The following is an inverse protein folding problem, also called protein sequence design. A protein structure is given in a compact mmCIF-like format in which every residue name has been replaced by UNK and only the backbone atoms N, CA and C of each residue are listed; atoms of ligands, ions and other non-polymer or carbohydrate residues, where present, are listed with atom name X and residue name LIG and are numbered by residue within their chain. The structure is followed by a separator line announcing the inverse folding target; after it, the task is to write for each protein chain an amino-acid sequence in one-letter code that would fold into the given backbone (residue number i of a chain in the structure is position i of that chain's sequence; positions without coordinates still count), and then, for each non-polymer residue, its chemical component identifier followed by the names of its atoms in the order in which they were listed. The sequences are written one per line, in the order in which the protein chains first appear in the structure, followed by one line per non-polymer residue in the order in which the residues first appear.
data_IF_924368294483
#
_entry.id   IF_924368294483
#
_cell.length_a   1.000
_cell.length_b   1.000
_cell.length_c   1.000
_cell.angle_alpha   90.00
_cell.angle_beta   90.00
_cell.angle_gamma   90.00
#
_symmetry.space_group_name_H-M   'P 1'
#
loop_
_entity.id
_entity.type
_entity.pdbx_description
1 polymer ?
#
# COMPACT_ATOMS: atom_id res chain seq x y z
N UNK A 1 -17.59 5.49 -1.04
CA UNK A 1 -18.60 4.92 -2.06
C UNK A 1 -18.93 4.07 -2.49
N UNK A 2 -17.78 3.08 -2.41
CA UNK A 2 -17.98 1.38 -2.87
C UNK A 2 -18.73 0.58 -2.09
N UNK A 3 -18.89 0.75 -0.65
CA UNK A 3 -19.88 0.68 0.39
C UNK A 3 -21.01 0.85 0.44
N UNK A 4 -21.36 2.19 -0.06
CA UNK A 4 -22.67 2.54 -0.32
C UNK A 4 -23.47 2.15 -1.58
N UNK A 5 -22.61 1.93 -2.80
CA UNK A 5 -23.35 1.51 -3.91
C UNK A 5 -23.77 -0.32 -3.75
N UNK A 6 -22.51 -0.94 -3.16
CA UNK A 6 -22.91 -2.45 -2.77
C UNK A 6 -23.87 -2.53 -2.43
N UNK A 7 -24.59 -1.64 -0.70
CA UNK A 7 -25.63 -1.59 -0.42
C UNK A 7 -26.55 -1.47 -1.11
N UNK A 8 -26.79 -0.32 -1.87
CA UNK A 8 -27.86 0.50 -2.40
C UNK A 8 -28.51 -0.61 -3.81
N UNK A 9 -27.16 -1.28 -4.89
CA UNK A 9 -27.72 -2.18 -5.31
C UNK A 9 -27.75 -3.79 -4.76
N UNK A 10 -27.37 -3.86 -3.91
CA UNK A 10 -28.24 -5.20 -3.33
C UNK A 10 -29.38 -5.29 -2.16
N UNK A 11 -29.65 -4.08 -2.29
CA UNK A 11 -31.11 -3.25 -1.42
C UNK A 11 -32.27 -3.42 -2.28
N UNK A 12 -31.86 -2.64 -4.02
CA UNK A 12 -32.56 -2.81 -5.01
C UNK A 12 -33.16 -4.11 -5.52
N UNK A 13 -31.76 -5.16 -5.69
CA UNK A 13 -31.88 -5.89 -5.92
C UNK A 13 -32.98 -6.79 -5.16
N UNK A 14 -32.19 -7.06 -4.47
CA UNK A 14 -33.63 -7.61 -2.72
C UNK A 14 -34.99 -7.47 -2.95
N UNK A 15 -35.36 -5.76 -3.25
CA UNK A 15 -36.48 -5.55 -3.32
C UNK A 15 -37.30 -5.70 -4.61
N UNK A 16 -36.62 -5.68 -6.38
CA UNK A 16 -37.02 -6.36 -7.46
C UNK A 16 -37.03 -7.51 -7.36
N UNK A 17 -36.36 -8.84 -6.39
CA UNK A 17 -36.48 -10.58 -6.51
C UNK A 17 -37.95 -10.74 -5.30
N UNK A 18 -37.59 -9.63 -4.66
CA UNK A 18 -39.00 -10.05 -3.97
C UNK A 18 -40.73 -9.93 -4.59
N UNK A 19 -40.28 -8.73 -5.39
CA UNK A 19 -41.55 -8.38 -6.42
C UNK A 19 -41.79 -10.03 -7.16
N UNK A 20 -41.42 -10.94 -7.76
CA UNK A 20 -41.39 -11.69 -8.72
C UNK A 20 -42.38 -12.53 -7.87
N UNK A 21 -42.37 -12.64 -6.42
CA UNK A 21 -43.22 -13.46 -5.58
C UNK A 21 -44.82 -13.16 -5.49
N UNK A 22 -46.01 -13.71 -5.55
CA UNK A 22 -47.05 -13.12 -5.23
C UNK A 22 -47.68 -13.43 -3.54
N UNK A 23 -47.40 -12.84 -2.70
CA UNK A 23 -47.84 -13.00 -1.29
C UNK A 23 -48.80 -12.40 -0.84
N UNK A 24 -50.35 -13.39 -0.05
CA UNK A 24 -51.00 -12.86 0.25
C UNK A 24 -50.82 -11.56 1.43
N UNK A 25 -49.84 -12.25 1.85
CA UNK A 25 -49.41 -11.06 3.87
C UNK A 25 -47.92 -10.21 3.23
N UNK A 26 -48.47 -8.58 2.70
CA UNK A 26 -47.96 -8.15 2.57
C UNK A 26 -46.32 -7.95 3.41
N UNK A 27 -46.30 -8.22 4.47
CA UNK A 27 -45.07 -8.19 5.39
C UNK A 27 -44.00 -9.46 5.03
N UNK A 28 -44.82 -9.99 4.26
CA UNK A 28 -43.49 -11.14 3.49
C UNK A 28 -43.08 -10.52 2.41
N UNK A 29 -43.24 -9.53 1.93
CA UNK A 29 -42.08 -9.27 1.10
C UNK A 29 -41.40 -8.26 1.54
N UNK A 30 -41.29 -7.76 2.57
CA UNK A 30 -40.30 -6.89 3.27
C UNK A 30 -39.22 -8.03 3.94
N UNK A 31 -39.80 -9.55 4.02
CA UNK A 31 -39.12 -10.45 4.97
C UNK A 31 -37.72 -10.47 3.87
N UNK A 32 -38.60 -11.33 3.24
CA UNK A 32 -38.06 -11.87 1.18
C UNK A 32 -36.85 -10.71 1.04
N UNK A 33 -37.14 -9.39 0.92
CA UNK A 33 -36.59 -8.36 0.49
C UNK A 33 -35.15 -8.44 0.90
N UNK A 34 -35.54 -8.17 2.80
CA UNK A 34 -34.15 -8.65 3.33
C UNK A 34 -33.69 -9.97 3.04
N UNK A 35 -33.64 -10.90 3.33
CA UNK A 35 -33.26 -12.02 3.25
C UNK A 35 -32.18 -12.06 1.48
N UNK A 36 -32.80 -11.36 0.39
CA UNK A 36 -32.35 -11.67 -0.60
C UNK A 36 -31.05 -10.49 -0.45
N UNK A 37 -31.64 -9.41 -0.14
CA UNK A 37 -30.47 -8.18 0.31
C UNK A 37 -29.34 -8.55 1.02
N UNK A 38 -29.18 -9.39 1.96
CA UNK A 38 -28.33 -10.02 2.38
C UNK A 38 -27.24 -11.66 1.57
N UNK A 39 -28.50 -11.96 1.05
CA UNK A 39 -27.86 -13.10 -0.11
C UNK A 39 -27.27 -12.24 -1.12
N UNK A 40 -27.29 -10.82 -1.89
CA UNK A 40 -26.77 -10.66 -2.81
C UNK A 40 -25.05 -9.46 -2.15
N UNK A 41 -25.57 -8.67 -1.04
CA UNK A 41 -24.48 -8.94 0.07
C UNK A 41 -23.20 -10.29 0.07
N UNK A 42 -24.00 -11.50 0.51
CA UNK A 42 -22.95 -12.58 0.65
C UNK A 42 -22.58 -12.67 -0.62
N UNK A 43 -23.26 -12.75 -1.64
CA UNK A 43 -22.26 -13.14 -3.55
C UNK A 43 -21.57 -12.32 -3.86
N UNK A 44 -21.70 -11.00 -3.52
CA UNK A 44 -20.93 -9.60 -4.10
C UNK A 44 -19.27 -9.98 -3.00
N UNK A 45 -19.33 -10.17 -2.07
CA UNK A 45 -18.52 -10.67 -1.34
C UNK A 45 -17.71 -11.78 -1.83
N UNK A 46 -18.73 -12.97 -1.68
CA UNK A 46 -18.18 -14.43 -1.84
C UNK A 46 -17.00 -14.05 -3.91
N UNK A 47 -17.95 -13.65 -4.62
CA UNK A 47 -17.32 -13.05 -5.70
C UNK A 47 -15.98 -12.53 -5.60
N UNK A 48 -16.10 -11.51 -5.08
CA UNK A 48 -14.54 -11.15 -4.64
C UNK A 48 -13.36 -11.39 -4.36
N UNK A 49 -13.57 -12.31 -3.50
CA UNK A 49 -12.45 -13.15 -3.15
C UNK A 49 -12.54 -14.56 -3.74
N UNK A 50 -13.85 -14.85 -4.52
CA UNK A 50 -13.25 -15.93 -5.33
C UNK A 50 -12.02 -15.39 -6.61
N UNK A 51 -12.54 -13.94 -7.17
CA UNK A 51 -12.13 -13.45 -7.69
C UNK A 51 -9.87 -13.15 -7.80
N UNK A 52 -9.87 -12.82 -6.59
CA UNK A 52 -8.36 -13.23 -6.09
C UNK A 52 -8.27 -14.45 -6.05
N UNK A 53 -8.33 -15.49 -5.68
CA UNK A 53 -8.18 -16.61 -5.77
C UNK A 53 -8.30 -17.13 -7.18
N UNK A 54 -8.86 -16.51 -7.90
CA UNK A 54 -8.56 -17.25 -9.28
C UNK A 54 -7.46 -16.49 -9.98
N UNK A 55 -7.23 -15.43 -9.64
CA UNK A 55 -6.10 -14.30 -10.31
C UNK A 55 -4.72 -15.39 -9.39
N UNK A 56 -4.97 -15.69 -7.83
CA UNK A 56 -3.49 -16.34 -7.41
C UNK A 56 -3.28 -17.57 -8.23
N UNK A 57 -4.47 -18.62 -8.88
CA UNK A 57 -4.26 -19.76 -9.17
C UNK A 57 -2.69 -19.78 -10.07
N UNK A 58 -2.22 -18.61 -11.22
CA UNK A 58 -1.22 -18.91 -11.57
C UNK A 58 0.08 -18.57 -11.45
N UNK A 59 0.15 -18.21 -10.19
CA UNK A 59 0.96 -17.95 -9.28
C UNK A 59 2.21 -19.07 -9.12
N UNK A 60 3.15 -19.35 -9.33
CA UNK A 60 4.29 -20.09 -8.65
C UNK A 60 4.99 -19.20 -7.75
N UNK A 61 4.77 -19.06 -6.23
CA UNK A 61 5.96 -18.41 -5.37
C UNK A 61 7.07 -19.79 -5.35
N UNK A 62 7.23 -20.34 -6.10
CA UNK A 62 8.92 -21.45 -5.81
C UNK A 62 9.76 -20.23 -6.44
N UNK A 63 9.34 -19.78 -7.73
CA UNK A 63 10.35 -19.18 -8.63
C UNK A 63 10.00 -17.44 -8.54
N UNK A 64 11.63 -17.17 -8.60
CA UNK A 64 11.76 -15.61 -8.09
C UNK A 64 11.34 -15.03 -9.14
N UNK A 65 10.49 -13.61 -9.00
CA UNK A 65 10.32 -12.85 -10.27
C UNK A 65 11.78 -12.60 -10.56
N UNK A 66 11.69 -13.11 -12.12
CA UNK A 66 13.19 -11.91 -13.01
C UNK A 66 13.06 -10.85 -12.90
N UNK A 67 11.53 -10.15 -13.06
CA UNK A 67 11.59 -8.59 -13.65
C UNK A 67 10.52 -8.48 -13.08
N UNK A 68 10.51 -6.53 -12.87
CA UNK A 68 9.06 -6.23 -12.07
C UNK A 68 7.68 -6.16 -13.20
N UNK A 69 6.43 -6.36 -12.47
CA UNK A 69 5.68 -6.92 -12.68
C UNK A 69 4.48 -6.19 -12.93
N UNK A 70 4.27 -4.68 -13.71
CA UNK A 70 3.48 -3.97 -13.82
C UNK A 70 1.72 -4.32 -13.84
N UNK A 71 2.02 -5.12 -14.47
CA UNK A 71 0.26 -5.53 -14.78
C UNK A 71 -0.05 -6.06 -13.54
N UNK A 72 0.32 -7.22 -12.85
CA UNK A 72 0.20 -7.76 -11.01
C UNK A 72 0.28 -6.72 -10.17
N UNK A 73 0.92 -5.32 -10.24
CA UNK A 73 0.82 -3.72 -9.61
C UNK A 73 -0.74 -3.28 -10.21
N UNK A 74 -1.03 -3.46 -10.83
CA UNK A 74 -2.33 -2.66 -11.41
C UNK A 74 -3.67 -3.64 -10.95
N UNK A 75 -3.65 -5.15 -10.65
CA UNK A 75 -4.49 -5.72 -10.37
C UNK A 75 -4.45 -4.99 -9.07
N UNK A 76 -3.28 -5.44 -8.46
CA UNK A 76 -3.21 -5.43 -6.53
C UNK A 76 -3.36 -3.63 -6.10
N UNK A 77 -3.87 -2.67 -6.82
CA UNK A 77 -3.99 -1.18 -6.72
C UNK A 77 -5.49 -1.16 -7.03
N UNK A 78 -6.21 -2.36 -7.69
CA UNK A 78 -7.83 -1.96 -7.68
C UNK A 78 -8.20 -2.95 -6.05
N UNK A 79 -7.56 -3.99 -6.05
CA UNK A 79 -8.01 -4.46 -4.84
C UNK A 79 -7.83 -3.78 -2.91
N UNK A 80 -6.51 -3.27 -3.22
CA UNK A 80 -6.27 -2.08 -2.29
C UNK A 80 -6.73 -1.13 -2.02
N UNK A 81 -7.27 -0.50 -3.90
CA UNK A 81 -8.48 0.48 -3.32
C UNK A 81 -9.93 0.22 -2.93
N UNK A 82 -10.36 -1.36 -3.05
CA UNK A 82 -11.48 -1.33 -2.86
C UNK A 82 -11.24 -1.71 -1.06
N UNK A 83 -10.07 -2.12 -0.60
CA UNK A 83 -10.18 -2.39 0.61
C UNK A 83 -10.22 -0.89 1.41
N UNK A 84 -9.43 -0.40 1.34
CA UNK A 84 -8.85 1.05 1.77
C UNK A 84 -10.72 1.71 1.48
N UNK A 85 -11.43 1.47 0.48
CA UNK A 85 -12.93 2.32 0.49
C UNK A 85 -13.41 1.68 1.41
N UNK A 86 -13.65 0.14 1.34
CA UNK A 86 -14.60 -0.33 2.57
C UNK A 86 -14.45 -0.14 3.95
N UNK A 87 -12.80 -0.08 4.40
CA UNK A 87 -12.41 0.89 5.64
C UNK A 87 -12.87 1.89 5.89
N UNK A 88 -13.46 2.63 4.80
CA UNK A 88 -14.18 4.55 5.29
C UNK A 88 -12.61 5.36 4.65
N UNK A 89 -11.04 4.61 4.34
CA UNK A 89 -10.62 5.55 4.70
C UNK A 89 -10.72 6.87 3.30
N UNK A 90 -10.15 7.94 3.99
CA UNK A 90 -10.11 9.42 2.98
C UNK A 90 -8.65 9.76 2.57
N UNK A 91 -8.16 9.25 1.74
CA UNK A 91 -6.81 9.61 1.47
C UNK A 91 -7.00 11.68 0.91
N UNK A 92 -5.79 11.91 1.96
CA UNK A 92 -5.72 13.48 1.65
C UNK A 92 -4.33 13.53 1.16
N UNK A 93 -3.44 13.70 0.34
CA UNK A 93 -2.41 13.28 -0.49
C UNK A 93 -2.11 14.63 -1.29
N UNK A 94 -1.22 15.17 -1.40
CA UNK A 94 -0.21 15.86 -1.86
C UNK A 94 0.93 16.19 -2.70
N UNK A 95 1.52 16.46 -3.60
CA UNK A 95 3.11 16.95 -3.58
C UNK A 95 3.60 16.10 -4.66
N UNK A 96 2.22 15.06 -5.63
CA UNK A 96 2.92 14.24 -6.53
C UNK A 96 3.51 14.39 -7.72
N UNK A 97 3.48 15.91 -7.68
CA UNK A 97 4.06 16.75 -9.02
C UNK A 97 5.79 16.99 -8.80
N UNK A 98 5.84 16.57 -7.51
CA UNK A 98 7.50 16.68 -7.13
C UNK A 98 8.16 15.12 -7.51
N UNK A 99 7.71 14.32 -7.85
CA UNK A 99 8.08 12.80 -8.51
C UNK A 99 8.13 13.05 -9.73
N UNK A 100 9.44 12.64 -9.81
CA UNK A 100 10.10 12.31 -11.16
C UNK A 100 9.58 11.65 -11.86
N UNK A 101 9.19 11.71 -13.27
CA UNK A 101 8.59 10.91 -14.56
C UNK A 101 9.59 10.46 -15.60
N UNK A 102 10.59 10.85 -15.65
CA UNK A 102 11.65 10.68 -16.22
C UNK A 102 12.61 9.35 -15.91
N UNK A 103 13.24 9.13 -14.93
CA UNK A 103 13.98 8.11 -14.00
C UNK A 103 13.60 7.72 -12.74
N UNK A 104 13.34 6.56 -12.51
CA UNK A 104 13.26 5.85 -11.29
C UNK A 104 14.10 6.44 -9.93
N UNK A 105 13.41 6.22 -8.61
CA UNK A 105 14.11 6.62 -7.36
C UNK A 105 13.82 5.89 -5.99
N UNK A 106 14.78 6.53 -5.49
CA UNK A 106 14.22 5.75 -3.72
C UNK A 106 13.33 6.62 -3.09
N UNK A 107 12.10 5.87 -2.96
CA UNK A 107 11.22 6.76 -2.51
C UNK A 107 11.55 6.03 -0.59
N UNK A 108 11.75 7.19 0.29
CA UNK A 108 11.76 6.82 1.51
C UNK A 108 10.34 7.77 2.17
N UNK A 109 10.07 7.24 3.47
CA UNK A 109 9.07 7.40 4.12
C UNK A 109 9.04 6.73 5.59
N UNK A 110 8.08 6.95 6.67
CA UNK A 110 8.06 7.19 8.19
C UNK A 110 7.21 5.69 7.66
N UNK A 111 7.30 4.65 8.80
CA UNK A 111 6.59 3.37 8.99
C UNK A 111 5.97 3.10 10.62
N UNK A 112 4.47 3.56 10.25
CA UNK A 112 3.49 3.19 11.11
C UNK A 112 2.83 2.02 11.54
N UNK A 113 1.89 1.43 10.34
CA UNK A 113 1.18 0.56 9.69
C UNK A 113 1.29 -0.13 8.85
N UNK A 114 0.47 -1.48 9.13
CA UNK A 114 0.49 -2.50 7.63
C UNK A 114 -0.07 -1.88 6.70
N UNK A 115 -0.86 -0.44 6.54
CA UNK A 115 -1.79 0.11 5.67
C UNK A 115 -0.89 0.91 5.03
N UNK A 116 0.59 1.48 5.42
CA UNK A 116 1.07 2.35 4.43
C UNK A 116 1.69 2.37 3.58
N UNK A 117 2.42 0.88 3.13
CA UNK A 117 2.24 0.58 1.94
C UNK A 117 1.23 0.45 0.68
N UNK A 118 -0.08 0.05 1.40
CA UNK A 118 -0.91 0.04 0.71
C UNK A 118 -1.50 1.45 0.01
N UNK A 119 -1.55 2.66 1.60
CA UNK A 119 -1.49 3.91 0.87
C UNK A 119 -0.73 4.28 -0.23
N UNK A 120 0.09 4.21 0.29
CA UNK A 120 1.68 4.37 -0.80
C UNK A 120 1.15 3.91 -2.22
N UNK A 121 1.14 2.56 -2.79
CA UNK A 121 0.39 1.93 -3.80
C UNK A 121 -0.57 2.50 -4.42
N UNK A 122 -1.84 3.04 -3.70
CA UNK A 122 -2.69 4.11 -4.41
C UNK A 122 -2.40 5.31 -4.47
N UNK A 123 -1.09 6.08 -3.83
CA UNK A 123 -1.28 6.88 -4.59
C UNK A 123 0.24 7.28 -5.40
N UNK A 124 0.85 6.70 -5.54
CA UNK A 124 1.91 6.05 -6.28
C UNK A 124 1.80 5.00 -7.54
N UNK A 125 0.20 5.53 -7.59
CA UNK A 125 -0.39 4.08 -8.45
C UNK A 125 0.02 4.30 -10.58
N UNK A 126 0.40 5.20 -10.78
CA UNK A 126 1.09 5.64 -12.09
C UNK A 126 2.37 5.50 -12.00
N UNK A 127 2.88 4.90 -10.98
CA UNK A 127 3.99 4.51 -10.99
C UNK A 127 5.01 2.74 -10.88
N UNK A 128 5.88 2.52 -11.62
CA UNK A 128 6.35 1.14 -11.21
C UNK A 128 7.11 1.55 -9.75
N UNK A 129 7.11 0.61 -9.28
CA UNK A 129 7.95 0.90 -8.02
C UNK A 129 7.72 -0.95 -6.98
N UNK A 130 8.66 -1.28 -6.56
CA UNK A 130 8.37 -2.39 -5.34
C UNK A 130 8.53 -2.00 -4.06
N UNK A 131 8.73 -2.95 -2.98
CA UNK A 131 8.64 -2.71 -1.55
C UNK A 131 9.78 -3.50 -1.34
N UNK A 132 10.70 -2.87 -0.39
CA UNK A 132 11.62 -3.93 0.66
C UNK A 132 10.65 -4.61 2.18
N UNK A 133 10.06 -6.26 1.59
CA UNK A 133 8.71 -6.62 2.65
C UNK A 133 9.62 -8.08 3.31
N UNK A 134 8.57 -7.77 4.82
CA UNK A 134 9.19 -8.62 5.70
C UNK A 134 8.64 -9.85 5.38
N UNK A 135 9.22 -11.20 4.54
CA UNK A 135 8.95 -12.31 4.78
C UNK A 135 7.31 -13.02 5.08
N UNK A 136 6.95 -12.32 6.57
CA UNK A 136 5.76 -13.00 6.80
C UNK A 136 4.67 -12.43 6.18
N UNK A 137 4.83 -11.54 5.51
CA UNK A 137 3.68 -11.16 4.62
C UNK A 137 3.13 -11.69 3.33
N UNK A 138 4.42 -12.17 2.84
CA UNK A 138 4.43 -13.33 1.84
C UNK A 138 3.78 -14.83 1.90
N UNK A 139 3.05 -14.70 3.13
CA UNK A 139 2.32 -16.20 3.93
C UNK A 139 1.34 -15.36 3.71
N UNK A 140 0.44 -14.37 3.39
CA UNK A 140 -0.69 -13.72 3.96
C UNK A 140 -1.42 -14.41 2.43
N UNK A 141 -2.67 -14.69 2.59
CA UNK A 141 -3.34 -15.44 1.69
C UNK A 141 -3.68 -14.34 0.60
N UNK A 142 -3.76 -14.53 -0.76
CA UNK A 142 -3.96 -13.28 -2.13
C UNK A 142 -2.69 -12.75 -1.62
N UNK A 143 -2.57 -11.95 -0.63
CA UNK A 143 -1.61 -10.70 -0.70
C UNK A 143 -0.41 -10.88 -0.85
N UNK A 144 0.42 -11.83 -0.28
CA UNK A 144 1.98 -12.50 -0.19
C UNK A 144 2.21 -13.16 -1.57
N UNK A 145 1.03 -13.64 -2.79
CA UNK A 145 1.61 -14.12 -4.14
C UNK A 145 1.39 -12.88 -4.53
N UNK A 146 0.20 -11.93 -4.39
CA UNK A 146 0.07 -10.51 -5.47
C UNK A 146 1.94 -9.73 -5.52
N UNK A 147 2.34 -9.61 -4.37
CA UNK A 147 3.40 -8.50 -3.79
C UNK A 147 4.78 -9.99 -4.66
N UNK A 148 5.00 -11.16 -4.30
CA UNK A 148 5.83 -11.66 -4.89
C UNK A 148 5.40 -11.63 -6.47
N UNK A 149 4.89 -12.02 -7.25
CA UNK A 149 4.46 -11.56 -8.73
C UNK A 149 4.89 -10.47 -9.37
N UNK A 150 4.70 -9.16 -8.09
CA UNK A 150 4.90 -8.00 -8.55
C UNK A 150 6.34 -7.85 -8.77
N UNK A 151 7.11 -8.69 -7.49
CA UNK A 151 8.81 -8.67 -7.65
C UNK A 151 8.94 -7.85 -6.00
N UNK A 152 8.16 -7.61 -5.27
CA UNK A 152 8.42 -7.12 -3.56
C UNK A 152 9.60 -8.14 -3.18
N UNK A 153 10.62 -7.29 -2.91
CA UNK A 153 11.61 -7.64 -2.10
C UNK A 153 11.39 -8.08 -1.20
N UNK A 154 11.96 -10.01 -0.72
CA UNK A 154 11.21 -10.45 0.70
C UNK A 154 12.38 -10.75 1.69
N UNK A 155 12.58 -9.61 2.81
CA UNK A 155 13.55 -9.82 3.82
C UNK A 155 12.81 -10.54 4.96
N UNK A 156 13.89 -11.65 5.24
CA UNK A 156 13.85 -12.21 5.96
C UNK A 156 14.91 -11.60 7.86
N UNK A 157 15.15 -10.45 8.03
CA UNK A 157 15.92 -9.90 8.90
C UNK A 157 16.62 -10.59 9.93
N UNK A 158 16.39 -12.52 9.75
CA UNK A 158 17.73 -13.12 10.72
C UNK A 158 18.63 -13.06 9.49
N UNK A 159 18.88 -13.70 8.37
CA UNK A 159 19.55 -13.97 7.23
C UNK A 159 20.06 -13.13 6.10
N UNK A 160 20.79 -11.84 7.02
CA UNK A 160 21.28 -11.22 5.97
C UNK A 160 22.12 -11.21 4.90
N UNK A 161 22.59 -12.74 4.74
CA UNK A 161 22.99 -12.83 3.28
C UNK A 161 22.02 -12.70 2.50
N UNK A 162 21.14 -13.01 2.50
CA UNK A 162 19.86 -13.64 1.83
C UNK A 162 19.11 -12.78 1.60
N UNK A 163 18.66 -11.66 2.37
CA UNK A 163 17.97 -10.17 2.76
C UNK A 163 19.26 -9.48 1.15
N UNK A 164 20.53 -9.34 1.78
CA UNK A 164 21.38 -8.94 1.18
C UNK A 164 21.51 -8.76 -0.61
N UNK A 165 21.21 -10.23 -0.81
CA UNK A 165 20.91 -10.98 -2.40
C UNK A 165 19.54 -10.36 -3.02
N UNK A 166 18.77 -9.98 -1.91
CA UNK A 166 17.08 -9.33 -2.27
C UNK A 166 17.20 -8.07 -2.65
N UNK A 167 18.01 -7.55 -1.85
CA UNK A 167 18.24 -6.01 -2.07
C UNK A 167 19.43 -5.72 -3.18
N UNK A 168 19.97 -5.86 -3.94
CA UNK A 168 20.65 -6.65 -4.99
C UNK A 168 20.14 -6.74 -6.32
N UNK A 169 18.93 -7.45 -6.22
CA UNK A 169 17.75 -7.50 -6.93
C UNK A 169 17.09 -6.41 -7.29
N UNK A 170 16.88 -5.56 -6.35
CA UNK A 170 15.90 -4.44 -6.29
C UNK A 170 16.88 -3.43 -6.70
N UNK A 171 17.86 -3.66 -6.41
CA UNK A 171 19.20 -2.54 -6.68
C UNK A 171 19.40 -2.53 -8.14
N UNK A 172 19.51 -3.65 -9.40
CA UNK A 172 19.47 -4.31 -10.32
C UNK A 172 18.64 -3.45 -10.73
N UNK A 173 17.27 -3.92 -10.59
CA UNK A 173 16.15 -3.44 -11.17
C UNK A 173 16.22 -1.58 -11.33
N UNK A 174 16.30 -1.09 -10.10
CA UNK A 174 16.10 0.21 -9.62
C UNK A 174 17.45 1.37 -10.83
N UNK A 175 18.42 0.45 -11.14
CA UNK A 175 19.49 1.13 -12.18
C UNK A 175 19.19 0.74 -13.33
N UNK A 176 18.73 -0.41 -13.98
CA UNK A 176 17.88 -1.14 -15.51
C UNK A 176 17.01 -0.01 -15.36
N UNK A 177 16.48 0.99 -14.71
CA UNK A 177 15.19 1.39 -14.92
C UNK A 177 13.53 0.61 -15.06
N UNK A 178 13.63 -0.26 -14.39
CA UNK A 178 12.74 -0.82 -14.60
C UNK A 178 11.57 -0.32 -13.65
N UNK A 179 11.99 -0.23 -12.13
CA UNK A 179 11.05 -0.11 -11.11
C UNK A 179 12.23 0.87 -9.94
N UNK A 180 11.04 2.00 -9.59
CA UNK A 180 11.63 2.47 -8.20
C UNK A 180 11.56 1.50 -6.99
N UNK A 181 12.69 1.76 -5.86
CA UNK A 181 12.26 1.12 -4.72
C UNK A 181 11.81 1.64 -3.82
N UNK A 182 11.00 1.54 -2.75
CA UNK A 182 10.32 1.56 -1.61
C UNK A 182 10.81 1.38 -0.65
N UNK A 183 11.19 2.24 0.52
CA UNK A 183 11.70 1.48 1.47
C UNK A 183 11.45 2.78 2.75
N UNK A 184 11.67 1.64 4.24
CA UNK A 184 10.48 2.61 5.26
C UNK A 184 12.54 2.65 5.91
N UNK A 185 13.25 3.70 6.13
CA UNK A 185 14.57 3.48 6.45
C UNK A 185 14.16 3.27 8.69
N UNK A 186 13.30 3.19 8.98
CA UNK A 186 13.04 2.97 10.09
C UNK A 186 13.68 1.40 10.83
N UNK A 187 13.31 0.45 9.22
CA UNK A 187 13.25 -0.80 9.30
C UNK A 187 12.37 -1.60 10.25
N UNK A 188 11.55 -0.91 10.35
CA UNK A 188 10.48 -1.69 10.97
C UNK A 188 9.21 -0.55 11.71
N UNK A 189 8.01 -0.92 12.27
CA UNK A 189 6.76 -0.39 11.96
C UNK A 189 6.94 0.47 13.71
N UNK A 190 6.84 1.58 13.75
CA UNK A 190 6.64 2.78 14.71
C UNK A 190 5.70 2.44 16.08
N UNK A 191 5.94 1.47 16.83
CA UNK A 191 4.47 1.06 17.71
C UNK A 191 4.36 2.00 19.09
N UNK A 192 5.21 3.10 19.30
CA UNK A 192 4.87 3.69 19.74
C UNK A 192 4.36 4.88 20.17
N UNK A 193 4.27 5.68 19.10
CA UNK A 193 3.40 6.82 18.20
C UNK A 193 3.07 7.11 17.31
N UNK A 194 2.58 8.35 16.41
CA UNK A 194 2.45 8.21 15.38
C UNK A 194 3.28 9.14 14.99
N UNK A 195 3.74 10.19 15.76
CA UNK A 195 4.59 11.45 15.78
C UNK A 195 6.05 11.43 16.40
N UNK A 196 6.70 9.95 16.48
CA UNK A 196 7.92 10.29 16.93
C UNK A 196 8.36 8.86 16.04
N UNK A 197 9.28 9.34 15.38
CA UNK A 197 10.47 8.34 14.63
C UNK A 197 11.23 7.29 15.09
N UNK A 198 11.01 6.70 14.57
CA UNK A 198 12.33 5.69 15.23
C UNK A 198 13.76 6.04 14.49
N UNK A 199 14.84 5.80 14.78
CA UNK A 199 16.32 5.91 14.14
C UNK A 199 15.90 5.56 12.93
N UNK A 200 16.52 6.53 11.48
CA UNK A 200 16.68 5.77 10.45
C UNK A 200 18.27 5.01 10.35
N UNK A 201 18.05 3.93 9.46
CA UNK A 201 19.10 3.41 8.85
C UNK A 201 19.30 3.75 7.80
N UNK A 202 20.90 4.10 7.45
CA UNK A 202 21.84 4.68 6.68
C UNK A 202 22.18 3.94 5.15
N UNK A 203 21.48 2.51 5.36
CA UNK A 203 21.74 1.72 4.21
C UNK A 203 21.43 1.98 3.28
N UNK A 204 19.99 2.42 2.82
CA UNK A 204 19.64 2.85 2.02
C UNK A 204 19.27 4.07 0.70
N UNK A 205 20.77 5.03 1.83
CA UNK A 205 21.11 5.85 1.47
C UNK A 205 22.19 6.13 0.75
N UNK A 206 23.27 5.09 0.71
CA UNK A 206 24.49 4.94 0.35
C UNK A 206 24.04 4.04 -0.93
N UNK A 207 22.99 3.33 -0.85
CA UNK A 207 22.54 2.69 -2.55
C UNK A 207 21.64 4.36 -3.16
N UNK A 208 21.30 4.70 -2.90
CA UNK A 208 20.91 6.24 -3.68
C UNK A 208 21.58 6.59 -3.76
N UNK A 209 22.77 7.22 -2.90
CA UNK A 209 24.13 7.66 -3.54
C UNK A 209 25.12 6.76 -4.61
N UNK A 210 25.27 5.81 -4.87
CA UNK A 210 25.87 5.07 -5.50
C UNK A 210 25.14 4.84 -6.69
N UNK A 211 24.09 4.72 -6.35
CA UNK A 211 23.10 4.53 -8.15
C UNK A 211 22.63 5.60 -8.26
N UNK A 212 23.33 7.17 -8.01
CA UNK A 212 22.68 8.34 -8.35
C UNK A 212 21.26 8.57 -9.06
N UNK A 213 20.59 8.00 -7.62
CA UNK A 213 18.92 8.03 -8.34
C UNK A 213 18.35 9.19 -6.89
N UNK A 214 17.13 9.56 -7.62
CA UNK A 214 16.76 10.93 -6.73
C UNK A 214 16.21 10.09 -5.89
N UNK A 215 16.03 10.69 -4.23
CA UNK A 215 15.42 9.95 -2.94
C UNK A 215 14.13 11.14 -2.99
N UNK A 216 12.83 10.21 -3.02
CA UNK A 216 11.89 11.10 -3.09
C UNK A 216 11.45 11.11 -1.16
N UNK A 217 11.15 12.17 -1.08
CA UNK A 217 11.12 11.78 0.55
C UNK A 217 9.32 12.16 0.77
N UNK A 218 8.54 11.13 1.36
CA UNK A 218 7.29 11.19 1.87
C UNK A 218 7.26 10.76 3.37
N UNK A 219 6.05 11.87 4.01
CA UNK A 219 5.60 11.27 4.78
C UNK A 219 3.99 10.60 4.74
N UNK A 220 3.71 9.70 6.21
CA UNK A 220 2.58 9.09 6.17
C UNK A 220 1.79 9.37 7.75
N UNK A 221 0.20 10.02 7.65
CA UNK A 221 0.07 9.97 9.11
C UNK A 221 -1.78 9.44 8.92
N UNK A 222 -1.96 8.96 9.94
CA UNK A 222 -3.31 8.45 10.76
C UNK A 222 -3.80 6.51 9.97
N UNK A 223 -2.89 6.33 9.40
CA UNK A 223 -3.03 4.89 8.97
C UNK A 223 -2.74 4.33 10.29
N UNK A 224 -2.42 4.68 11.61
CA UNK A 224 -2.49 3.50 13.04
C UNK A 224 -3.99 3.77 13.19
N UNK A 225 -4.57 4.87 13.41
CA UNK A 225 -6.35 5.06 13.74
C UNK A 225 -7.15 4.16 12.97
N UNK A 226 -6.62 3.40 11.69
CA UNK A 226 -7.61 2.51 10.67
C UNK A 226 -7.67 1.32 11.03
N UNK A 227 -6.42 0.89 11.94
CA UNK A 227 -6.17 -0.23 12.34
C UNK A 227 -7.00 -0.64 13.22
N UNK A 228 -7.24 0.14 14.09
CA UNK A 228 -7.53 0.28 15.48
C UNK A 228 -9.27 -0.13 15.10
N UNK A 229 -10.11 0.61 14.28
CA UNK A 229 -11.52 0.93 13.75
C UNK A 229 -11.73 0.80 12.51
N UNK A 230 -10.94 -0.75 12.32
CA UNK A 230 -11.31 -0.62 10.57
C UNK A 230 -13.06 -0.69 9.80
N UNK A 231 -14.04 -0.63 10.88
CA UNK A 231 -15.17 -1.32 10.13
C UNK A 231 -16.07 0.92 10.78
N UNK A 232 -15.53 1.25 12.11
CA UNK A 232 -16.87 1.95 12.76
C UNK A 232 -16.39 3.40 12.71
N UNK A 233 -15.62 3.59 11.90
CA UNK A 233 -14.98 5.21 11.99
C UNK A 233 -15.01 5.33 10.42
N UNK A 234 -15.11 6.59 9.82
CA UNK A 234 -13.96 7.67 8.71
C UNK A 234 -12.65 7.77 9.13
N UNK A 235 -11.85 7.48 8.26
CA UNK A 235 -10.82 7.78 8.64
C UNK A 235 -10.06 8.31 7.75
N UNK A 236 -9.59 9.45 7.98
CA UNK A 236 -8.44 11.01 7.15
C UNK A 236 -7.30 10.00 6.76
N UNK A 237 -6.79 9.57 6.27
CA UNK A 237 -4.86 9.55 6.21
C UNK A 237 -4.64 10.74 5.19
N UNK A 238 -3.04 11.36 5.78
CA UNK A 238 -2.34 12.14 5.27
C UNK A 238 -1.78 11.34 4.54
N UNK A 239 -0.70 11.95 3.46
CA UNK A 239 0.17 11.51 2.46
C UNK A 239 0.65 12.84 1.42
N UNK A 240 1.61 12.66 2.00
CA UNK A 240 3.09 14.12 1.40
C UNK A 240 3.71 13.59 1.04
N UNK A 241 4.08 13.84 -0.76
CA UNK A 241 5.84 13.90 -1.11
C UNK A 241 6.20 15.58 -0.42
N UNK A 242 6.95 15.48 0.39
CA UNK A 242 7.94 16.33 0.79
C UNK A 242 8.49 17.11 0.04
N UNK A 243 9.48 16.07 -0.56
CA UNK A 243 10.81 16.70 -1.62
C UNK A 243 11.33 15.48 -1.85
N UNK A 244 11.88 15.58 -3.52
CA UNK A 244 12.69 14.95 -4.56
C UNK A 244 13.64 15.91 -4.36
N UNK A 245 14.96 15.06 -3.44
CA UNK A 245 16.66 15.02 -3.42
C UNK A 245 16.89 14.46 -4.87
N UNK A 246 17.36 15.74 -5.66
CA UNK A 246 18.57 14.96 -6.59
C UNK A 246 19.98 14.51 -6.50
N UNK A 247 20.36 13.84 -7.15
CA UNK A 247 21.63 13.49 -6.83
C UNK A 247 22.67 14.88 -6.64
N UNK A 248 22.59 15.73 -7.30
CA UNK A 248 23.22 16.97 -6.99
C UNK A 248 23.19 17.98 -5.43
N UNK A 249 21.88 17.49 -4.92
CA UNK A 249 21.24 17.82 -3.64
C UNK A 249 21.88 17.38 -2.57
N UNK A 250 22.89 15.89 -2.92
CA UNK A 250 23.26 15.41 -1.50
C UNK A 250 24.96 14.91 -1.97
N UNK A 251 25.41 14.41 -3.42
CA UNK A 251 26.50 13.81 -3.66
C UNK A 251 27.66 14.47 -2.90
N UNK A 252 27.90 15.38 -2.28
CA UNK A 252 28.89 15.59 -1.30
C UNK A 252 28.50 15.23 0.53
N UNK A 253 27.50 14.54 0.34
CA UNK A 253 26.78 14.40 2.21
C UNK A 253 27.25 12.62 2.12
N UNK A 254 27.50 12.66 3.23
CA UNK A 254 27.61 11.04 3.49
C UNK A 254 26.42 10.49 3.98
N UNK A 255 25.98 9.17 3.82
CA UNK A 255 25.07 8.67 3.99
C UNK A 255 24.02 8.94 4.98
N UNK A 256 25.23 9.11 6.07
CA UNK A 256 24.30 9.28 7.63
C UNK A 256 23.50 10.47 7.16
N UNK A 257 24.67 11.86 6.87
CA UNK A 257 23.98 13.10 6.89
C UNK A 257 22.28 13.08 5.92
N UNK A 258 22.49 12.44 4.62
CA UNK A 258 21.27 12.12 3.89
C UNK A 258 20.16 11.30 5.14
N UNK A 259 20.60 10.63 5.32
CA UNK A 259 19.65 9.93 6.60
C UNK A 259 19.17 11.21 7.38
N UNK A 260 19.71 11.87 8.22
CA UNK A 260 19.17 12.84 9.12
C UNK A 260 18.65 13.92 8.77
N UNK A 261 19.08 14.29 7.34
CA UNK A 261 18.00 15.53 6.74
C UNK A 261 16.91 15.18 6.31
N UNK A 262 16.75 13.67 6.12
CA UNK A 262 15.34 12.92 5.36
C UNK A 262 14.61 12.91 6.83
N UNK A 263 15.46 12.21 8.15
CA UNK A 263 14.95 12.38 9.40
C UNK A 263 13.77 13.13 9.25
N UNK A 264 14.65 14.61 9.66
CA UNK A 264 14.50 15.72 9.75
C UNK A 264 13.06 16.20 9.46
N UNK A 265 13.06 15.70 7.81
CA UNK A 265 12.08 16.52 7.01
C UNK A 265 10.84 15.63 7.64
N UNK A 266 10.66 14.56 7.77
CA UNK A 266 9.63 13.71 7.65
C UNK A 266 8.86 13.91 9.22
N UNK A 267 10.16 14.60 9.89
CA UNK A 267 9.38 14.18 11.70
C UNK A 267 9.15 15.98 11.37
N UNK A 268 9.28 16.69 11.17
CA UNK A 268 8.55 18.35 10.87
C UNK A 268 7.63 18.19 10.11
N UNK A 269 7.16 17.19 9.24
CA UNK A 269 6.03 16.79 8.79
C UNK A 269 4.31 15.98 9.01
N UNK A 270 5.28 15.09 10.02
CA UNK A 270 4.47 14.42 10.45
C UNK A 270 4.24 15.35 12.03
N UNK A 271 4.74 16.04 12.26
CA UNK A 271 4.10 16.89 13.15
C UNK A 271 3.12 17.97 13.43
N UNK A 272 3.37 18.65 12.32
CA UNK A 272 2.26 19.23 11.81
C UNK A 272 1.14 18.85 10.76
N UNK A 273 1.30 17.13 10.93
CA UNK A 273 -0.22 16.47 10.67
C UNK A 273 -1.25 16.21 11.66
N UNK A 274 -0.12 16.00 12.91
CA UNK A 274 -1.00 16.02 14.62
C UNK A 274 -2.08 17.51 14.85
N UNK A 275 -1.01 18.30 14.29
CA UNK A 275 -2.13 19.87 14.61
C UNK A 275 -3.38 19.86 13.65
N UNK A 276 -3.55 18.85 12.96
CA UNK A 276 -4.40 19.52 11.47
C UNK A 276 -5.73 17.83 11.93
#
# INVERSE_FOLDING_TARGET
MIKLIVLLVSLILGILTSLLFDFANPYLYVLVAAGFFLAYIILTVSLFFLSAVIIDIPIDTKKKPEKYNGRYQKIFEKYVWCALSLFGVKLKAKGIEMVPTDTNFLLVGNHISNLDPMVTNIYFKDYPFIFASKESLFKVPFFGKMIHQIGYLKLNREDVRKDLKELERGLTWLKAGDCSLAVYPEGTRNKTGETTLLPFKDTCFKFAKNLQKPIVVSAIYGTKEVNNHLLTKRHVVYYEVIKTLYYEDYKDMTPAEISDQVYKMIEERVLEFQGK
#
